data_IF_153018823492
#
_entry.id   IF_153018823492
#
_cell.length_a   1.000
_cell.length_b   1.000
_cell.length_c   1.000
_cell.angle_alpha   90.00
_cell.angle_beta   90.00
_cell.angle_gamma   90.00
#
_symmetry.space_group_name_H-M   'P 1'
#
loop_
_entity.id
_entity.type
_entity.pdbx_description
1 polymer ?
#
# COMPACT_ATOMS: atom_id res chain seq x y z
N UNK A 1 13.51 12.65 -15.81
CA UNK A 1 13.18 13.50 -14.80
C UNK A 1 12.22 12.79 -13.84
N UNK A 2 12.38 13.02 -12.78
CA UNK A 2 11.06 12.36 -11.82
C UNK A 2 10.12 13.81 -11.89
N UNK A 3 9.20 13.16 -11.67
CA UNK A 3 7.84 14.17 -11.13
C UNK A 3 7.88 14.36 -10.18
N UNK A 4 7.33 15.94 -9.94
CA UNK A 4 6.84 16.51 -8.39
C UNK A 4 5.71 15.29 -7.38
N UNK A 5 5.92 15.17 -6.35
CA UNK A 5 5.14 14.39 -5.51
C UNK A 5 3.39 15.06 -5.26
N UNK A 6 2.78 15.18 -5.36
CA UNK A 6 1.80 15.63 -5.20
C UNK A 6 0.49 14.86 -4.87
N UNK A 7 -0.32 15.33 -4.26
CA UNK A 7 -1.39 15.16 -3.95
C UNK A 7 -2.67 14.60 -5.02
N UNK A 8 -2.25 15.61 -6.01
CA UNK A 8 -3.48 15.21 -7.45
C UNK A 8 -2.91 13.92 -8.18
N UNK A 9 -1.79 13.04 -7.77
CA UNK A 9 -1.51 11.93 -8.87
C UNK A 9 -2.93 10.77 -8.90
N UNK A 10 -3.13 10.20 -9.62
CA UNK A 10 -4.10 9.20 -10.12
C UNK A 10 -3.34 7.84 -9.47
N UNK A 11 -4.24 7.25 -9.05
CA UNK A 11 -4.01 6.16 -8.73
C UNK A 11 -4.41 5.20 -9.83
N UNK A 12 -3.19 4.22 -10.24
CA UNK A 12 -3.77 3.96 -11.50
C UNK A 12 -3.70 2.43 -11.41
N UNK A 13 -3.28 2.00 -9.84
CA UNK A 13 -3.59 0.05 -9.57
C UNK A 13 -3.61 0.29 -8.23
N UNK A 14 -4.58 -0.70 -7.48
CA UNK A 14 -4.22 -0.85 -5.83
C UNK A 14 -3.49 -1.52 -5.56
N UNK A 15 -2.58 -1.35 -4.26
CA UNK A 15 -2.00 -2.90 -3.87
C UNK A 15 -2.76 -3.62 -3.46
N UNK A 16 -2.72 -5.04 -3.68
CA UNK A 16 -3.37 -6.40 -3.14
C UNK A 16 -2.07 -7.40 -2.34
N UNK A 17 -3.22 -8.15 -1.74
CA UNK A 17 -1.96 -9.40 -1.35
C UNK A 17 -2.41 -10.64 -2.12
N UNK A 18 -1.11 -11.10 -3.22
CA UNK A 18 -1.83 -12.21 -3.79
C UNK A 18 -2.48 -13.30 -3.53
N UNK A 19 -2.53 -13.46 -1.92
CA UNK A 19 -3.54 -14.45 -1.99
C UNK A 19 -4.80 -14.32 -1.37
N UNK A 20 -5.26 -12.67 -1.16
CA UNK A 20 -6.60 -12.30 -1.83
C UNK A 20 -6.90 -12.46 -2.85
N UNK A 21 -6.12 -11.83 -4.22
CA UNK A 21 -6.91 -11.98 -5.23
C UNK A 21 -7.23 -13.26 -5.70
N UNK A 22 -6.43 -14.35 -5.22
CA UNK A 22 -6.91 -16.05 -5.42
C UNK A 22 -7.89 -16.56 -4.27
N UNK A 23 -8.34 -15.69 -3.70
CA UNK A 23 -9.07 -16.29 -2.84
C UNK A 23 -10.42 -15.09 -3.08
N UNK A 24 -10.71 -13.86 -3.61
CA UNK A 24 -11.37 -12.63 -4.25
C UNK A 24 -12.62 -13.95 -5.18
N UNK A 25 -13.69 -13.47 -4.64
CA UNK A 25 -15.00 -13.73 -5.23
C UNK A 25 -15.29 -12.51 -6.61
N UNK A 26 -15.59 -12.83 -8.01
CA UNK A 26 -15.91 -12.14 -9.10
C UNK A 26 -16.58 -11.22 -9.00
N UNK A 27 -16.83 -11.06 -8.04
CA UNK A 27 -17.96 -9.73 -7.96
C UNK A 27 -17.58 -9.14 -6.97
N UNK A 28 -16.28 -9.40 -6.62
CA UNK A 28 -15.51 -8.17 -5.68
C UNK A 28 -14.56 -7.46 -6.06
N UNK A 29 -14.62 -6.46 -6.21
CA UNK A 29 -13.13 -5.84 -6.92
C UNK A 29 -12.14 -5.94 -5.63
N UNK A 30 -10.83 -5.86 -6.10
CA UNK A 30 -9.86 -6.22 -5.34
C UNK A 30 -9.66 -5.37 -4.40
N UNK A 31 -9.77 -3.81 -4.86
CA UNK A 31 -9.83 -2.81 -3.88
C UNK A 31 -10.70 -3.06 -2.98
N UNK A 32 -11.99 -3.24 -3.04
CA UNK A 32 -13.20 -3.71 -2.06
C UNK A 32 -12.44 -4.99 -1.06
N UNK A 33 -12.18 -6.08 -1.80
CA UNK A 33 -11.81 -7.24 -1.31
C UNK A 33 -10.65 -7.12 -0.14
N UNK A 34 -9.66 -5.98 -0.28
CA UNK A 34 -8.56 -5.76 0.81
C UNK A 34 -8.48 -5.64 1.82
N UNK A 35 -7.81 -5.98 2.98
CA UNK A 35 -7.88 -5.87 4.06
C UNK A 35 -6.40 -5.50 4.79
N UNK A 36 -5.91 -4.61 4.61
CA UNK A 36 -4.75 -4.10 4.20
C UNK A 36 -4.56 -3.23 5.06
N UNK A 37 -2.98 -3.24 5.92
CA UNK A 37 -3.07 -1.90 6.87
C UNK A 37 -1.66 -1.39 6.51
N UNK A 38 -1.35 -0.36 6.18
CA UNK A 38 -0.36 0.62 6.17
C UNK A 38 0.46 1.34 6.84
N UNK A 39 1.38 1.44 7.60
CA UNK A 39 2.40 1.90 8.19
C UNK A 39 3.65 2.25 8.27
N UNK A 40 4.29 3.07 9.24
CA UNK A 40 5.57 3.29 9.05
C UNK A 40 5.91 2.54 9.77
N UNK A 41 7.63 1.90 9.32
CA UNK A 41 8.46 1.27 9.67
C UNK A 41 10.07 2.42 10.20
N UNK A 42 10.96 1.16 11.01
CA UNK A 42 12.20 1.94 11.14
C UNK A 42 13.12 2.22 9.75
N UNK A 43 12.44 2.06 8.72
CA UNK A 43 13.23 2.20 7.61
C UNK A 43 12.54 2.58 6.77
N UNK A 44 10.99 2.53 6.60
CA UNK A 44 10.04 3.18 4.75
C UNK A 44 8.69 2.63 5.81
N UNK A 45 8.32 1.94 5.00
CA UNK A 45 6.54 2.20 4.49
C UNK A 45 6.56 0.13 4.50
N UNK A 46 5.62 0.08 5.20
CA UNK A 46 4.88 -1.52 4.85
C UNK A 46 3.54 -1.90 4.72
N UNK A 47 3.42 -2.33 3.95
CA UNK A 47 1.67 -2.74 3.48
C UNK A 47 1.70 -4.52 3.97
N UNK A 48 0.25 -4.30 5.17
CA UNK A 48 0.57 -5.58 5.68
C UNK A 48 -0.95 -6.36 5.25
N UNK A 49 -1.14 -7.34 5.20
CA UNK A 49 -2.24 -8.17 4.48
C UNK A 49 -3.10 -8.63 6.41
N UNK A 50 -4.12 -8.08 6.54
CA UNK A 50 -4.91 -8.58 7.73
C UNK A 50 -5.51 -9.60 7.68
N UNK A 51 -5.81 -10.11 6.73
CA UNK A 51 -6.59 -11.56 6.52
C UNK A 51 -5.50 -12.22 6.34
N UNK A 52 -4.32 -12.36 5.94
CA UNK A 52 -3.34 -13.43 5.99
C UNK A 52 -2.41 -13.61 6.75
N UNK A 53 -2.50 -12.19 7.27
CA UNK A 53 -1.31 -11.99 8.16
C UNK A 53 -0.14 -12.15 7.41
N UNK A 54 0.35 -11.56 6.63
CA UNK A 54 1.70 -11.63 6.10
C UNK A 54 2.09 -10.09 5.77
N UNK A 55 3.24 -9.67 4.81
CA UNK A 55 3.61 -8.56 4.33
C UNK A 55 3.13 -8.63 3.18
N UNK A 56 2.39 -7.59 2.42
CA UNK A 56 2.67 -7.45 1.27
C UNK A 56 3.67 -6.73 0.38
N UNK A 57 4.01 -5.83 0.87
CA UNK A 57 4.70 -4.71 0.53
C UNK A 57 5.76 -4.21 1.35
N UNK A 58 7.08 -3.68 1.12
CA UNK A 58 7.95 -3.02 2.31
C UNK A 58 8.75 -2.10 1.63
N UNK A 59 8.86 -0.69 1.26
CA UNK A 59 9.56 0.46 0.65
C UNK A 59 10.46 0.81 1.47
N UNK A 60 11.69 0.78 1.58
CA UNK A 60 12.94 1.48 2.10
C UNK A 60 13.31 2.61 1.72
N UNK A 61 12.92 3.83 2.41
CA UNK A 61 12.87 5.34 2.40
C UNK A 61 14.03 5.43 2.04
N UNK A 62 15.79 4.51 2.45
CA UNK A 62 17.14 4.73 2.42
C UNK A 62 17.13 6.18 2.85
N UNK A 63 16.35 6.73 3.92
CA UNK A 63 17.20 7.85 4.67
C UNK A 63 16.24 8.81 4.03
N UNK A 64 15.81 9.12 3.07
CA UNK A 64 15.04 10.02 2.65
C UNK A 64 13.69 10.44 3.12
N UNK A 65 13.17 11.51 3.07
CA UNK A 65 11.94 12.44 3.61
C UNK A 65 11.47 12.23 1.91
N UNK A 66 9.41 11.69 2.38
CA UNK A 66 8.92 11.65 1.28
C UNK A 66 7.91 12.84 2.19
N UNK A 67 6.84 13.40 1.25
CA UNK A 67 6.03 14.15 1.51
C UNK A 67 4.40 13.22 1.73
N UNK A 68 3.90 14.23 2.97
CA UNK A 68 3.05 12.94 3.73
C UNK A 68 1.75 14.54 4.32
N UNK A 69 0.62 13.96 3.90
CA UNK A 69 -0.36 14.60 4.44
C UNK A 69 -0.67 14.52 6.03
N UNK A 70 0.40 13.64 6.52
CA UNK A 70 -0.17 13.26 8.20
C UNK A 70 -0.16 14.51 9.20
N UNK A 71 -1.02 14.66 10.55
CA UNK A 71 -1.05 14.98 11.09
C UNK A 71 -1.32 14.18 12.68
N UNK A 72 -0.46 14.44 13.32
CA UNK A 72 -0.92 13.62 14.80
C UNK A 72 -1.61 14.36 15.45
#
# INVERSE_FOLDING_TARGET
MSRPITNKLDIRTYVHCAKCIAEKPNTISPRDFAQLEVGFTAIGLQVWCKRHEVNVCHIDFEGQQHPANMRA
#
